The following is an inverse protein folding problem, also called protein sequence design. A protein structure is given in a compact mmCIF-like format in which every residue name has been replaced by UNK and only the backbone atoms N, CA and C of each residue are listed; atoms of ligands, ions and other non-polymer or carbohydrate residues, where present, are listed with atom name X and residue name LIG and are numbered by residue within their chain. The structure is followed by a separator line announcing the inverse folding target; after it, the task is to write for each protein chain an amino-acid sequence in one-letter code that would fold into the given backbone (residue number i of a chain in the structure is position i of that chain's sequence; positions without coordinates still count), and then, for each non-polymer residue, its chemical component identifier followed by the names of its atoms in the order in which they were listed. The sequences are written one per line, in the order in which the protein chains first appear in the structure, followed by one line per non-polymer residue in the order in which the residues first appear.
data_IF_292565653621
#
_entry.id   IF_292565653621
#
_cell.length_a   1.000
_cell.length_b   1.000
_cell.length_c   1.000
_cell.angle_alpha   90.00
_cell.angle_beta   90.00
_cell.angle_gamma   90.00
#
_symmetry.space_group_name_H-M   'P 1'
#
loop_
_entity.id
_entity.type
_entity.pdbx_description
1 polymer ?
#
# COMPACT_ATOMS: atom_id res chain seq x y z
N UNK A 1 29.79 23.64 -10.53
CA UNK A 1 30.55 22.88 -10.72
C UNK A 1 32.24 23.95 -10.49
N UNK A 2 31.84 24.74 -10.93
CA UNK A 2 33.73 26.02 -11.19
C UNK A 2 34.22 25.91 -9.38
N UNK A 3 33.10 26.04 -8.49
CA UNK A 3 33.83 26.23 -7.19
C UNK A 3 33.69 25.03 -6.37
N UNK A 4 32.96 24.34 -6.90
CA UNK A 4 33.45 22.79 -5.96
C UNK A 4 35.10 22.23 -5.90
N UNK A 5 35.08 22.71 -7.46
CA UNK A 5 36.52 22.25 -8.02
C UNK A 5 37.40 22.90 -7.37
N UNK A 6 37.27 24.44 -7.13
CA UNK A 6 38.45 25.71 -6.78
C UNK A 6 38.52 24.96 -5.13
N UNK A 7 37.14 24.51 -4.50
CA UNK A 7 36.94 23.98 -2.70
C UNK A 7 38.40 22.58 -2.86
N UNK A 8 38.30 21.94 -3.33
CA UNK A 8 38.37 20.12 -2.79
C UNK A 8 39.22 19.91 -4.68
N UNK A 9 39.73 20.00 -5.31
CA UNK A 9 40.62 19.77 -6.52
C UNK A 9 42.07 19.19 -5.89
N UNK A 10 42.44 19.87 -4.49
CA UNK A 10 44.01 19.27 -4.18
C UNK A 10 43.82 17.74 -3.81
N UNK A 11 42.53 17.35 -3.17
CA UNK A 11 41.79 16.46 -2.16
C UNK A 11 41.50 15.41 -3.03
N UNK A 12 40.89 15.44 -3.83
CA UNK A 12 40.46 14.58 -5.29
C UNK A 12 41.74 14.47 -6.14
N UNK A 13 42.33 15.18 -6.33
CA UNK A 13 44.10 14.82 -6.57
C UNK A 13 44.87 13.81 -6.18
N UNK A 14 44.70 13.78 -4.83
CA UNK A 14 45.44 12.83 -4.03
C UNK A 14 45.10 11.46 -4.10
N UNK A 15 43.69 11.43 -4.47
CA UNK A 15 42.97 9.84 -3.66
C UNK A 15 43.26 9.46 -4.88
N UNK A 16 44.06 9.65 -5.86
CA UNK A 16 44.95 9.16 -7.28
C UNK A 16 45.37 7.89 -6.56
N UNK A 17 44.57 6.49 -7.30
CA UNK A 17 45.39 5.49 -7.44
C UNK A 17 46.78 5.08 -7.77
N UNK A 18 47.02 6.14 -8.61
CA UNK A 18 48.29 5.87 -9.34
C UNK A 18 49.50 7.17 -8.97
N UNK A 19 50.54 7.13 -9.20
CA UNK A 19 51.21 7.89 -8.69
C UNK A 19 51.92 8.98 -9.83
N UNK A 20 51.98 10.27 -9.62
CA UNK A 20 52.06 10.94 -10.39
C UNK A 20 53.23 10.91 -10.95
N UNK A 21 54.30 9.74 -10.92
CA UNK A 21 55.89 9.72 -11.48
C UNK A 21 55.34 9.11 -12.91
N UNK A 22 54.40 8.48 -12.89
CA UNK A 22 53.90 7.28 -13.91
C UNK A 22 52.89 8.07 -14.92
N UNK A 23 53.57 8.68 -16.00
CA UNK A 23 52.75 9.88 -16.52
C UNK A 23 51.92 9.08 -17.39
N UNK A 24 51.29 8.19 -18.02
CA UNK A 24 51.08 7.76 -19.11
C UNK A 24 49.48 7.06 -18.31
N UNK A 25 49.79 6.13 -17.13
CA UNK A 25 48.92 5.16 -16.47
C UNK A 25 48.47 6.25 -15.74
N UNK A 26 48.75 7.96 -14.72
CA UNK A 26 48.08 9.54 -14.33
C UNK A 26 47.20 9.48 -15.18
N UNK A 27 47.55 9.98 -16.62
CA UNK A 27 46.53 10.61 -17.76
C UNK A 27 45.41 9.68 -18.05
N UNK A 28 45.65 8.41 -17.80
CA UNK A 28 43.97 7.44 -18.22
C UNK A 28 43.70 8.06 -16.86
N UNK A 29 44.45 7.71 -15.71
CA UNK A 29 43.40 8.45 -14.33
C UNK A 29 42.52 9.19 -14.78
N UNK A 30 43.36 10.23 -14.72
CA UNK A 30 42.89 11.76 -15.21
C UNK A 30 41.70 12.05 -15.90
N UNK A 31 41.46 11.17 -16.92
CA UNK A 31 40.82 11.07 -17.97
C UNK A 31 39.18 10.48 -17.55
N UNK A 32 39.63 9.46 -16.85
CA UNK A 32 38.31 8.44 -15.95
C UNK A 32 37.53 9.17 -14.65
N UNK A 33 38.39 10.04 -14.14
CA UNK A 33 38.04 11.26 -13.61
C UNK A 33 37.58 12.03 -13.50
N UNK A 34 37.99 12.24 -14.56
CA UNK A 34 37.47 13.29 -15.24
C UNK A 34 36.15 13.28 -15.49
N UNK A 35 36.06 11.77 -16.03
CA UNK A 35 34.23 11.24 -17.18
C UNK A 35 33.54 11.35 -16.02
N UNK A 36 34.16 10.94 -14.63
CA UNK A 36 32.77 10.74 -13.90
C UNK A 36 32.87 11.87 -13.37
N UNK A 37 33.44 12.96 -13.00
CA UNK A 37 33.19 14.09 -12.17
C UNK A 37 32.52 14.95 -12.71
N UNK A 38 32.20 14.97 -14.33
CA UNK A 38 31.29 15.62 -14.81
C UNK A 38 30.24 14.67 -15.50
N UNK A 39 30.23 13.36 -15.22
CA UNK A 39 29.34 12.20 -15.49
C UNK A 39 28.16 13.04 -14.93
N UNK A 40 26.42 12.32 -15.39
CA UNK A 40 25.59 12.70 -14.30
C UNK A 40 25.03 11.40 -13.83
N UNK A 41 25.87 9.93 -13.95
CA UNK A 41 26.20 8.89 -13.47
C UNK A 41 25.65 8.68 -12.03
N UNK A 42 26.93 9.77 -11.08
CA UNK A 42 26.68 9.58 -9.66
C UNK A 42 25.64 10.74 -9.25
N UNK A 43 24.71 11.00 -10.42
CA UNK A 43 23.34 12.46 -9.43
C UNK A 43 22.45 11.31 -9.77
N UNK A 44 21.93 10.76 -8.34
CA UNK A 44 20.84 10.57 -8.42
C UNK A 44 19.64 11.49 -7.76
N UNK A 45 18.42 10.93 -8.00
CA UNK A 45 17.07 12.25 -8.19
C UNK A 45 16.79 10.82 -7.11
N UNK A 46 16.50 11.16 -5.68
CA UNK A 46 15.59 10.41 -4.63
C UNK A 46 14.09 11.01 -4.95
N UNK A 47 13.80 10.46 -4.87
CA UNK A 47 11.56 11.16 -4.54
C UNK A 47 11.35 10.31 -3.16
N UNK A 48 10.77 11.52 -2.64
CA UNK A 48 10.03 11.44 -1.11
C UNK A 48 9.00 11.34 -1.11
N UNK A 49 8.11 10.79 -0.56
CA UNK A 49 6.44 10.58 -0.20
C UNK A 49 6.60 10.79 1.31
N UNK A 50 5.99 12.03 2.05
CA UNK A 50 5.78 12.49 3.52
C UNK A 50 3.94 12.12 3.43
N UNK A 51 3.64 10.97 4.98
CA UNK A 51 2.66 11.32 5.29
C UNK A 51 2.82 11.57 6.70
N UNK A 52 1.76 12.35 7.05
CA UNK A 52 1.81 13.64 8.48
C UNK A 52 3.31 13.63 8.98
N UNK A 53 4.13 13.90 7.81
CA UNK A 53 5.54 14.60 7.73
C UNK A 53 6.14 13.80 8.49
N UNK A 54 5.91 12.02 8.21
CA UNK A 54 6.73 11.24 8.17
C UNK A 54 7.17 10.74 6.61
N UNK A 55 8.81 10.66 6.13
CA UNK A 55 8.81 9.81 5.20
C UNK A 55 8.37 8.32 4.71
N UNK A 56 7.64 7.92 3.86
CA UNK A 56 7.12 6.44 3.89
C UNK A 56 8.18 5.52 3.76
N UNK A 57 9.37 5.90 3.64
CA UNK A 57 9.97 4.56 4.08
C UNK A 57 10.51 4.62 5.18
N UNK A 58 10.61 5.32 6.02
CA UNK A 58 10.40 4.69 7.63
C UNK A 58 8.75 5.10 8.72
N UNK A 59 7.71 4.46 7.71
CA UNK A 59 6.77 4.08 8.47
C UNK A 59 6.93 2.20 8.09
N UNK A 60 5.88 2.13 9.18
CA UNK A 60 5.74 0.51 9.23
C UNK A 60 5.17 -0.21 8.05
N UNK A 61 4.98 -0.82 7.91
CA UNK A 61 4.31 -2.29 6.59
C UNK A 61 2.85 -1.77 6.88
N UNK A 62 2.60 -1.63 7.71
CA UNK A 62 1.17 -1.57 7.74
C UNK A 62 1.07 0.19 6.99
N UNK A 63 1.49 0.96 7.71
CA UNK A 63 1.02 2.57 7.46
C UNK A 63 1.28 2.92 5.75
N UNK A 64 2.82 2.39 5.91
CA UNK A 64 2.98 1.98 3.86
C UNK A 64 2.02 1.94 3.21
N UNK A 65 1.33 0.51 3.52
CA UNK A 65 0.43 0.01 2.24
C UNK A 65 -0.83 1.05 2.40
N UNK A 66 -1.23 1.23 3.27
CA UNK A 66 -1.72 2.77 2.99
C UNK A 66 -1.62 3.56 2.44
N UNK A 67 -0.85 4.09 2.58
CA UNK A 67 -0.09 5.63 1.84
C UNK A 67 -0.34 4.75 -0.05
N UNK A 68 0.69 3.85 -0.21
CA UNK A 68 0.41 3.33 -1.50
C UNK A 68 -1.05 3.06 -1.81
N UNK A 69 -1.76 2.63 -0.94
CA UNK A 69 -3.36 2.64 -1.78
C UNK A 69 -3.87 3.95 -1.91
N UNK A 70 -3.70 4.80 -1.16
CA UNK A 70 -4.43 6.06 -0.98
C UNK A 70 -3.57 6.23 -2.35
N UNK A 71 -2.46 6.41 -2.78
CA UNK A 71 -2.08 7.14 -4.16
C UNK A 71 -2.12 6.14 -5.23
N UNK A 72 -2.60 5.07 -4.66
CA UNK A 72 -3.52 4.10 -6.19
C UNK A 72 -4.82 4.58 -6.68
N UNK A 73 -5.40 5.24 -5.28
CA UNK A 73 -6.88 5.13 -5.72
C UNK A 73 -7.47 6.32 -5.94
N UNK A 74 -6.05 7.48 -5.00
CA UNK A 74 -6.24 9.18 -5.37
C UNK A 74 -5.42 9.15 -6.95
N UNK A 75 -4.50 9.02 -7.30
CA UNK A 75 -4.14 9.81 -8.72
C UNK A 75 -4.42 9.48 -10.09
N UNK A 76 -5.13 8.46 -9.93
CA UNK A 76 -5.42 7.78 -11.58
C UNK A 76 -7.08 7.98 -11.95
N UNK A 77 -7.72 8.97 -11.36
CA UNK A 77 -8.86 9.32 -11.81
C UNK A 77 -9.16 9.06 -14.14
N UNK A 78 -8.42 9.21 -14.61
CA UNK A 78 -8.20 8.53 -15.95
C UNK A 78 -8.09 7.03 -15.91
N UNK A 79 -7.62 6.00 -14.68
CA UNK A 79 -7.22 4.73 -15.00
C UNK A 79 -8.59 3.74 -15.23
N UNK A 80 -9.18 3.29 -16.13
CA UNK A 80 -10.02 2.59 -15.97
C UNK A 80 -9.95 0.95 -15.88
N UNK A 81 -8.56 0.40 -15.56
CA UNK A 81 -7.96 -0.87 -15.24
C UNK A 81 -8.28 -1.23 -13.90
N UNK A 82 -8.94 -2.67 -14.15
CA UNK A 82 -9.64 -3.18 -12.97
C UNK A 82 -8.32 -3.42 -11.82
N UNK A 83 -8.54 -2.97 -10.47
CA UNK A 83 -8.01 -2.72 -9.52
C UNK A 83 -8.16 -4.30 -8.56
N UNK A 84 -7.24 -5.01 -8.07
CA UNK A 84 -7.24 -6.00 -7.42
C UNK A 84 -6.59 -5.86 -6.31
N UNK A 85 -6.97 -5.76 -4.94
CA UNK A 85 -6.04 -5.81 -3.54
C UNK A 85 -6.58 -6.81 -2.85
N UNK A 86 -5.70 -7.52 -2.22
CA UNK A 86 -6.07 -8.54 -1.65
C UNK A 86 -5.17 -8.24 -0.19
N UNK A 87 -6.20 -7.91 0.89
CA UNK A 87 -5.63 -8.05 2.59
C UNK A 87 -4.84 -7.05 2.78
N UNK A 88 -4.59 -5.54 2.00
CA UNK A 88 -3.79 -4.31 2.25
C UNK A 88 -4.03 -4.11 3.50
N UNK A 89 -4.84 -3.89 4.07
CA UNK A 89 -6.08 -3.42 5.15
C UNK A 89 -5.17 -3.90 6.98
N UNK A 90 -4.57 -5.53 6.38
CA UNK A 90 -4.38 -6.10 7.64
C UNK A 90 -3.37 -5.60 9.24
N UNK A 91 -3.09 -4.15 8.55
CA UNK A 91 -2.46 -3.68 9.44
C UNK A 91 -3.04 -1.59 9.62
N UNK A 92 -4.26 -1.81 9.32
CA UNK A 92 -5.01 -0.67 9.52
C UNK A 92 -5.53 -0.22 11.15
N UNK A 93 -5.10 0.42 11.78
CA UNK A 93 -5.79 0.80 13.12
C UNK A 93 -6.02 2.22 13.47
N UNK A 94 -5.90 3.23 12.62
CA UNK A 94 -6.91 4.74 12.85
C UNK A 94 -7.95 4.50 12.20
N UNK A 95 -9.14 4.45 12.71
CA UNK A 95 -10.91 5.42 12.16
C UNK A 95 -10.04 6.85 11.37
N UNK A 96 -9.96 7.54 11.19
CA UNK A 96 -9.96 8.19 10.01
C UNK A 96 -9.24 7.88 8.70
N UNK A 97 -8.49 7.05 8.86
CA UNK A 97 -7.68 6.24 7.57
C UNK A 97 -8.94 5.56 6.94
N UNK A 98 -9.72 4.51 7.76
CA UNK A 98 -10.90 4.07 6.94
C UNK A 98 -11.77 4.30 6.16
N UNK A 99 -12.46 5.92 7.29
CA UNK A 99 -13.47 6.41 6.43
C UNK A 99 -12.82 7.01 5.41
N UNK A 100 -11.52 7.84 4.69
CA UNK A 100 -11.01 8.14 3.85
C UNK A 100 -10.70 6.86 2.33
N UNK A 101 -10.63 6.02 2.91
CA UNK A 101 -10.33 5.08 2.21
C UNK A 101 -11.69 4.96 1.29
N UNK A 102 -12.99 4.40 2.20
CA UNK A 102 -13.94 4.28 2.28
C UNK A 102 -14.51 5.31 0.85
N UNK A 103 -14.30 6.70 0.98
CA UNK A 103 -14.57 7.78 -0.12
C UNK A 103 -14.15 7.47 -1.07
N UNK A 104 -12.89 7.27 -0.98
CA UNK A 104 -11.84 7.09 -2.08
C UNK A 104 -12.03 5.39 -3.41
N UNK A 105 -12.54 4.35 -2.09
CA UNK A 105 -13.04 3.10 -2.79
C UNK A 105 -14.69 3.79 -3.59
N UNK A 106 -15.47 4.60 -3.14
CA UNK A 106 -16.43 4.98 -4.07
C UNK A 106 -16.29 5.52 -4.64
N UNK A 107 -15.39 6.70 -5.04
CA UNK A 107 -15.29 7.23 -6.15
C UNK A 107 -14.77 6.18 -7.23
N UNK A 108 -13.60 5.47 -7.16
CA UNK A 108 -13.12 4.04 -7.93
C UNK A 108 -13.98 3.45 -8.39
N UNK A 109 -14.63 2.89 -7.93
CA UNK A 109 -15.64 2.03 -8.65
C UNK A 109 -16.39 2.66 -9.47
N UNK A 110 -16.48 3.76 -9.55
CA UNK A 110 -17.45 4.73 -10.64
C UNK A 110 -16.66 4.97 -11.62
N UNK A 111 -15.41 4.71 -11.31
CA UNK A 111 -14.29 4.64 -12.85
C UNK A 111 -13.78 3.54 -13.64
N UNK A 112 -13.64 2.35 -12.50
CA UNK A 112 -12.88 0.98 -12.45
C UNK A 112 -13.57 0.11 -11.66
N UNK A 113 -13.71 -1.11 -12.08
CA UNK A 113 -13.83 -2.23 -11.42
C UNK A 113 -12.56 -2.43 -10.50
N UNK A 114 -13.01 -2.77 -9.28
CA UNK A 114 -12.51 -3.01 -7.59
C UNK A 114 -13.04 -4.05 -7.13
N UNK A 115 -11.69 -4.75 -7.48
CA UNK A 115 -12.00 -6.02 -6.56
C UNK A 115 -11.14 -6.54 -5.30
N UNK A 116 -11.79 -6.13 -4.40
CA UNK A 116 -11.46 -6.56 -2.79
C UNK A 116 -11.57 -7.79 -2.16
N UNK A 117 -10.40 -8.22 -1.78
CA UNK A 117 -10.26 -9.42 -0.82
C UNK A 117 -9.85 -8.87 0.62
N UNK A 118 -11.50 -8.72 1.49
CA UNK A 118 -10.96 -8.44 2.96
C UNK A 118 -11.65 -8.75 4.21
N UNK A 119 -11.04 -8.60 5.07
CA UNK A 119 -12.07 -9.75 6.46
C UNK A 119 -12.44 -7.90 7.10
N UNK A 120 -12.41 -7.10 6.46
CA UNK A 120 -13.06 -5.86 7.40
C UNK A 120 -14.45 -5.45 6.87
N UNK A 121 -15.66 -5.86 8.20
CA UNK A 121 -16.67 -4.93 7.74
C UNK A 121 -16.90 -3.85 7.39
N UNK A 122 -15.92 -3.14 7.61
CA UNK A 122 -16.17 -1.73 7.18
C UNK A 122 -15.79 -1.32 5.63
N UNK A 123 -15.14 -1.71 5.11
CA UNK A 123 -14.77 -1.78 3.76
C UNK A 123 -15.84 -2.42 3.21
N UNK A 124 -15.83 -3.66 3.50
CA UNK A 124 -16.85 -4.31 2.83
C UNK A 124 -18.30 -4.10 2.66
N UNK A 125 -18.85 -3.58 3.67
CA UNK A 125 -20.33 -2.83 3.81
C UNK A 125 -20.21 -0.84 3.69
N UNK A 126 -19.39 -0.76 4.43
CA UNK A 126 -19.26 0.75 4.04
C UNK A 126 -18.68 1.22 2.48
N UNK A 127 -17.81 1.00 1.85
CA UNK A 127 -17.62 1.28 0.57
C UNK A 127 -18.33 0.57 -0.49
N UNK A 128 -19.82 0.41 0.17
CA UNK A 128 -20.80 0.68 -0.99
C UNK A 128 -20.77 -0.55 -2.21
N UNK A 129 -20.29 -1.82 -1.48
CA UNK A 129 -20.29 -3.16 -2.27
C UNK A 129 -21.02 -3.27 -3.56
N UNK A 130 -21.43 -3.21 -4.73
CA UNK A 130 -22.37 -3.70 -5.46
C UNK A 130 -22.30 -5.11 -5.86
N UNK A 131 -21.26 -5.84 -5.52
CA UNK A 131 -21.68 -7.45 -5.40
C UNK A 131 -20.72 -8.10 -3.96
N UNK A 132 -20.76 -9.05 -3.17
CA UNK A 132 -20.06 -9.67 -2.04
C UNK A 132 -19.92 -10.92 -2.50
N UNK A 133 -18.99 -11.65 -2.58
CA UNK A 133 -18.85 -12.71 -2.46
C UNK A 133 -18.17 -13.48 -1.51
N UNK A 134 -18.69 -13.97 -0.59
CA UNK A 134 -18.80 -15.16 0.33
C UNK A 134 -17.92 -16.53 0.46
N UNK A 135 -17.08 -16.63 0.57
CA UNK A 135 -16.10 -17.72 0.84
C UNK A 135 -16.67 -18.94 1.86
N UNK A 136 -17.01 -20.11 1.80
CA UNK A 136 -17.19 -21.08 2.90
C UNK A 136 -16.55 -22.08 2.50
N UNK A 137 -16.00 -22.75 3.90
CA UNK A 137 -14.76 -23.73 3.98
C UNK A 137 -16.06 -25.13 4.24
N UNK A 138 -16.02 -25.88 3.97
CA UNK A 138 -16.81 -27.13 4.34
C UNK A 138 -15.65 -27.90 4.90
N UNK A 139 -16.06 -29.10 5.39
CA UNK A 139 -15.51 -30.35 6.53
C UNK A 139 -14.18 -30.30 5.58
N UNK A 140 -12.97 -30.88 6.83
CA UNK A 140 -11.68 -30.93 6.61
C UNK A 140 -11.69 -32.28 6.88
N UNK A 141 -11.58 -33.17 5.69
CA UNK A 141 -11.16 -34.47 5.80
C UNK A 141 -9.78 -34.69 5.48
N UNK A 142 -9.09 -35.82 6.77
CA UNK A 142 -7.90 -35.89 6.57
C UNK A 142 -7.39 -36.44 5.07
N UNK A 143 -6.18 -35.92 4.33
CA UNK A 143 -5.38 -36.17 3.19
C UNK A 143 -6.10 -35.21 2.38
N UNK A 144 -6.98 -34.57 2.23
CA UNK A 144 -7.73 -33.72 1.31
C UNK A 144 -8.01 -32.47 1.65
N UNK A 145 -8.02 -31.26 0.61
CA UNK A 145 -8.58 -30.24 0.39
C UNK A 145 -9.93 -30.11 1.25
N UNK A 146 -10.32 -29.32 2.24
CA UNK A 146 -11.85 -28.77 2.37
C UNK A 146 -12.40 -28.63 0.80
N UNK A 147 -13.49 -29.12 0.87
CA UNK A 147 -14.51 -28.20 -0.80
C UNK A 147 -14.45 -27.18 -0.38
N UNK A 148 -14.25 -26.27 -1.28
CA UNK A 148 -14.60 -24.69 -1.26
C UNK A 148 -15.97 -23.83 -1.87
N UNK A 149 -17.29 -23.47 -1.55
CA UNK A 149 -18.35 -23.00 -1.94
C UNK A 149 -18.48 -21.33 -1.83
N UNK A 150 -18.83 -20.76 -3.07
CA UNK A 150 -19.11 -19.19 -2.83
C UNK A 150 -20.26 -19.35 -3.17
N UNK A 151 -21.16 -17.99 -2.39
CA UNK A 151 -21.80 -16.92 -2.52
C UNK A 151 -22.06 -15.78 -2.90
N UNK A 152 -22.64 -15.43 -4.54
CA UNK A 152 -22.50 -14.02 -4.93
C UNK A 152 -23.75 -13.65 -4.56
N UNK A 153 -23.51 -11.93 -3.93
CA UNK A 153 -24.94 -11.59 -4.21
C UNK A 153 -24.58 -9.58 -3.88
N UNK A 154 -25.29 -9.04 -3.83
CA UNK A 154 -25.34 -7.78 -3.42
C UNK A 154 -25.84 -7.21 -1.78
N UNK A 155 -25.26 -6.53 -1.62
CA UNK A 155 -25.64 -5.74 0.01
C UNK A 155 -26.94 -5.57 0.16
N UNK A 156 -27.99 -5.52 -1.01
CA UNK A 156 -29.68 -5.00 -0.70
C UNK A 156 -30.04 -6.94 0.10
N UNK A 157 -29.50 -7.76 -0.36
CA UNK A 157 -30.18 -8.89 -0.03
C UNK A 157 -30.08 -9.25 1.15
N UNK A 158 -31.18 -9.95 1.97
CA UNK A 158 -31.17 -9.97 3.36
C UNK A 158 -30.35 -10.96 3.85
N UNK A 159 -30.14 -12.20 3.13
CA UNK A 159 -29.57 -13.18 3.42
C UNK A 159 -28.15 -13.04 3.54
N UNK A 160 -27.86 -12.37 2.46
CA UNK A 160 -26.30 -11.59 1.66
C UNK A 160 -25.85 -11.01 3.00
N UNK A 161 -26.61 -9.99 3.82
CA UNK A 161 -26.33 -9.48 5.42
C UNK A 161 -25.98 -9.77 6.32
N UNK A 162 -26.83 -11.10 6.26
CA UNK A 162 -27.12 -12.35 7.47
C UNK A 162 -25.54 -13.05 6.94
N UNK A 163 -25.12 -13.34 6.07
CA UNK A 163 -23.83 -14.45 5.75
C UNK A 163 -22.59 -13.05 6.38
N UNK A 164 -22.70 -11.96 6.03
CA UNK A 164 -21.45 -10.90 6.31
C UNK A 164 -21.48 -10.60 7.85
N UNK A 165 -22.36 -10.12 8.67
CA UNK A 165 -22.89 -10.10 9.81
C UNK A 165 -22.18 -11.33 10.57
N UNK A 166 -22.49 -12.73 9.99
CA UNK A 166 -21.74 -13.88 10.47
C UNK A 166 -21.09 -13.58 10.92
N UNK A 167 -20.29 -13.48 9.47
CA UNK A 167 -18.77 -13.43 9.42
C UNK A 167 -17.81 -12.41 9.95
N UNK A 168 -17.97 -11.47 9.13
CA UNK A 168 -17.17 -10.36 9.86
C UNK A 168 -17.41 -9.81 11.40
N UNK A 169 -18.56 -9.95 11.34
CA UNK A 169 -18.82 -9.62 13.33
C UNK A 169 -19.32 -10.69 14.61
N UNK A 170 -19.28 -12.32 13.81
CA UNK A 170 -19.17 -13.24 14.56
C UNK A 170 -20.75 -13.28 15.01
N UNK A 171 -21.56 -12.79 14.01
CA UNK A 171 -22.75 -12.93 14.15
C UNK A 171 -23.60 -12.26 15.00
N UNK A 172 -24.88 -11.79 14.90
CA UNK A 172 -25.78 -10.71 15.56
C UNK A 172 -25.75 -10.82 17.07
N UNK A 173 -25.52 -11.61 17.77
CA UNK A 173 -25.58 -12.21 18.93
C UNK A 173 -23.84 -11.64 19.44
N UNK A 174 -23.08 -11.57 18.74
CA UNK A 174 -21.44 -10.94 19.41
C UNK A 174 -21.96 -9.53 19.27
N UNK A 175 -22.33 -9.12 18.17
CA UNK A 175 -22.77 -8.00 17.65
C UNK A 175 -23.06 -7.20 19.05
N UNK A 176 -24.41 -8.34 19.89
CA UNK A 176 -25.00 -7.27 20.66
C UNK A 176 -24.52 -7.24 21.59
N UNK A 177 -24.01 -8.52 22.33
CA UNK A 177 -23.08 -8.52 23.27
C UNK A 177 -21.90 -7.25 23.43
N UNK A 178 -21.24 -7.07 22.15
CA UNK A 178 -20.38 -6.00 22.21
C UNK A 178 -20.98 -4.49 22.51
N UNK A 179 -22.02 -4.35 21.48
CA UNK A 179 -22.70 -3.13 21.96
C UNK A 179 -23.26 -2.84 23.25
N UNK A 180 -23.63 -3.80 24.10
CA UNK A 180 -24.26 -4.28 25.37
C UNK A 180 -22.99 -3.44 26.47
N UNK A 181 -21.62 -4.16 26.42
CA UNK A 181 -20.44 -4.27 26.79
C UNK A 181 -19.94 -2.29 27.07
N UNK A 182 -20.33 -2.54 25.83
CA UNK A 182 -20.01 -0.43 25.46
C UNK A 182 -20.95 0.57 25.92
N UNK A 183 -22.12 -0.16 26.24
CA UNK A 183 -23.30 0.47 27.14
C UNK A 183 -24.23 1.39 26.03
N UNK A 184 -24.04 1.19 24.74
CA UNK A 184 -24.37 1.63 23.54
C UNK A 184 -25.79 1.20 23.52
N UNK A 185 -27.00 1.47 23.67
CA UNK A 185 -28.19 1.91 23.24
C UNK A 185 -28.23 1.51 21.86
N UNK A 186 -28.85 0.04 21.24
CA UNK A 186 -29.16 0.03 19.56
C UNK A 186 -30.69 0.02 19.63
N UNK A 187 -31.27 1.27 19.17
CA UNK A 187 -32.59 1.78 18.89
C UNK A 187 -32.88 0.72 17.60
N UNK A 188 -34.32 0.15 17.44
CA UNK A 188 -34.41 -1.29 16.89
C UNK A 188 -34.65 -0.71 15.15
#
# INVERSE_FOLDING_TARGET
MAGFRQAYQAELLDLSEVPRSQQADYRSWLRRFAKWLYGTNHIEIPYSIDYDAVDIRKLSPGPRGIVLLLLYLALHDSDDRPLIIDQSEQNLDPKPIFDELVELFILAKNVRQVIMVTHNANLAVNADADQVIVAFSGTHTPGKLPPIRYLSGGLGNADMRKHICDILEGGERAFKERARRLRVRLDR
#
